data_IF_623475576190
#
_entry.id   IF_623475576190
#
_cell.length_a   1.000
_cell.length_b   1.000
_cell.length_c   1.000
_cell.angle_alpha   90.00
_cell.angle_beta   90.00
_cell.angle_gamma   90.00
#
_symmetry.space_group_name_H-M   'P 1'
#
loop_
_entity.id
_entity.type
_entity.pdbx_description
1 polymer ?
#
# COMPACT_ATOMS: atom_id res chain seq x y z
N UNK A 1 39.87 61.71 27.16
CA UNK A 1 40.56 60.64 26.89
C UNK A 1 40.78 60.40 28.33
N UNK A 2 40.38 59.31 28.95
CA UNK A 2 40.50 59.13 30.35
C UNK A 2 41.29 57.92 30.07
N UNK A 3 42.45 57.46 30.75
CA UNK A 3 43.36 56.21 31.34
C UNK A 3 43.69 56.06 32.19
N UNK A 4 43.03 55.59 32.98
CA UNK A 4 43.60 54.87 34.63
C UNK A 4 43.09 53.61 34.99
N UNK A 5 44.58 53.14 35.00
CA UNK A 5 44.87 52.22 36.00
C UNK A 5 44.30 50.43 36.24
N UNK A 6 45.52 50.15 36.35
CA UNK A 6 46.15 48.78 37.17
C UNK A 6 44.91 47.37 37.58
N UNK A 7 45.73 45.89 36.84
CA UNK A 7 46.18 45.08 37.74
C UNK A 7 46.05 44.82 39.35
N UNK A 8 45.79 43.88 40.15
CA UNK A 8 45.87 42.88 39.89
C UNK A 8 45.28 41.86 40.64
N UNK A 9 45.27 40.20 40.55
CA UNK A 9 45.25 39.19 41.28
C UNK A 9 44.05 38.54 42.11
N UNK A 10 43.98 37.18 41.77
CA UNK A 10 43.18 36.39 42.91
C UNK A 10 42.31 35.26 42.43
N UNK A 11 42.67 33.95 42.38
CA UNK A 11 42.42 32.32 42.80
C UNK A 11 41.77 31.99 41.78
N UNK A 12 41.81 30.71 41.43
CA UNK A 12 40.27 29.91 41.34
C UNK A 12 40.24 28.99 42.45
N UNK A 13 39.71 28.25 43.05
CA UNK A 13 39.12 26.69 42.37
C UNK A 13 37.71 26.45 42.43
N UNK A 14 37.00 25.56 41.57
CA UNK A 14 36.07 24.17 41.71
C UNK A 14 34.48 24.93 41.69
N UNK A 15 33.84 24.03 40.34
CA UNK A 15 32.76 23.27 40.73
C UNK A 15 32.39 22.87 39.31
N UNK A 16 32.75 22.41 38.42
CA UNK A 16 32.57 22.18 37.32
C UNK A 16 32.17 20.40 37.20
N UNK A 17 30.99 20.06 37.30
CA UNK A 17 29.81 18.38 37.52
C UNK A 17 30.30 17.96 36.29
N UNK A 18 31.07 16.92 35.46
CA UNK A 18 30.84 16.33 34.31
C UNK A 18 29.39 16.59 34.14
N UNK A 19 29.17 16.80 32.56
CA UNK A 19 27.90 17.16 31.92
C UNK A 19 27.75 15.31 31.61
N UNK A 20 26.77 14.56 32.19
CA UNK A 20 26.25 13.43 32.44
C UNK A 20 25.84 13.08 31.03
N UNK A 21 26.57 11.93 30.32
CA UNK A 21 26.41 11.20 28.48
C UNK A 21 24.84 10.82 29.17
N UNK A 22 24.40 11.70 28.42
CA UNK A 22 22.84 11.29 27.75
C UNK A 22 22.67 10.55 26.81
N UNK A 23 22.33 9.22 27.11
CA UNK A 23 22.13 8.05 26.14
C UNK A 23 21.59 8.18 25.65
N UNK A 24 21.51 8.60 24.12
CA UNK A 24 20.52 9.01 22.94
C UNK A 24 19.76 7.76 22.94
N UNK A 25 18.41 7.95 23.01
CA UNK A 25 17.38 7.30 22.74
C UNK A 25 16.24 8.31 22.21
N UNK A 26 15.90 8.88 21.12
CA UNK A 26 15.09 9.42 20.59
C UNK A 26 15.17 10.48 19.81
N UNK A 27 14.92 9.93 18.75
CA UNK A 27 15.36 10.71 17.29
C UNK A 27 14.44 10.12 16.06
N UNK A 28 13.62 10.05 16.13
CA UNK A 28 12.51 9.73 14.80
C UNK A 28 12.12 10.52 14.29
N UNK A 29 12.83 11.21 12.97
CA UNK A 29 11.94 12.66 12.20
C UNK A 29 13.63 13.61 11.54
N UNK A 30 14.10 13.02 10.92
CA UNK A 30 14.35 13.46 9.28
C UNK A 30 13.72 12.59 8.49
N UNK A 31 12.88 13.12 7.84
CA UNK A 31 11.91 13.57 6.91
C UNK A 31 13.24 14.13 5.32
N UNK A 32 13.86 13.52 5.21
CA UNK A 32 14.38 13.45 3.98
C UNK A 32 13.28 13.83 3.23
N UNK A 33 12.78 15.23 2.58
CA UNK A 33 12.59 15.36 1.42
C UNK A 33 13.04 15.03 0.47
N UNK A 34 12.79 14.12 -0.37
CA UNK A 34 13.67 14.17 -1.60
C UNK A 34 12.43 14.58 -2.55
N UNK A 35 12.55 15.11 -3.66
CA UNK A 35 11.78 15.77 -4.30
C UNK A 35 10.73 15.06 -4.74
N UNK A 36 9.65 15.62 -4.95
CA UNK A 36 8.56 15.35 -6.14
C UNK A 36 8.97 15.53 -7.42
N UNK A 37 8.49 14.53 -8.12
CA UNK A 37 9.67 14.82 -9.77
C UNK A 37 10.08 13.65 -9.92
N UNK A 38 10.56 12.80 -10.74
CA UNK A 38 9.33 12.54 -11.91
C UNK A 38 8.60 11.16 -11.61
N UNK A 39 7.31 10.82 -11.29
CA UNK A 39 6.42 9.81 -11.77
C UNK A 39 6.74 9.41 -13.29
N UNK A 40 8.32 8.56 -13.24
CA UNK A 40 7.66 8.15 -14.69
C UNK A 40 6.66 7.14 -15.31
N UNK A 41 5.86 8.12 -16.21
CA UNK A 41 4.11 6.99 -16.37
C UNK A 41 4.38 5.81 -17.15
N UNK A 42 5.43 5.24 -17.52
CA UNK A 42 6.04 4.43 -17.78
C UNK A 42 5.90 2.91 -16.71
N UNK A 43 4.59 2.37 -16.20
CA UNK A 43 4.57 1.73 -15.32
C UNK A 43 3.93 2.49 -14.22
N UNK A 44 2.96 3.79 -14.38
CA UNK A 44 2.33 3.92 -12.82
C UNK A 44 1.38 2.95 -12.63
N UNK A 45 1.51 2.89 -11.20
CA UNK A 45 0.59 1.84 -10.71
C UNK A 45 -0.45 2.42 -10.19
N UNK A 46 -1.76 2.38 -10.78
CA UNK A 46 -3.29 2.64 -10.37
C UNK A 46 -3.91 2.03 -9.29
N UNK A 47 -4.53 2.98 -8.26
CA UNK A 47 -5.09 2.71 -7.45
C UNK A 47 -6.63 2.66 -8.00
N UNK A 48 -7.66 1.71 -7.76
CA UNK A 48 -8.48 1.71 -7.82
C UNK A 48 -9.86 1.17 -6.53
N UNK A 49 -10.85 1.61 -6.60
CA UNK A 49 -12.21 1.43 -5.81
C UNK A 49 -13.18 1.59 -6.00
N UNK A 50 -14.04 0.21 -5.57
CA UNK A 50 -15.29 0.00 -6.01
C UNK A 50 -16.39 -0.61 -5.53
N UNK A 51 -17.11 -0.04 -4.58
CA UNK A 51 -18.19 -1.44 -4.01
C UNK A 51 -18.81 -2.15 -4.33
N UNK A 52 -19.00 -2.10 -5.63
CA UNK A 52 -19.65 -3.26 -7.00
C UNK A 52 -18.37 -3.77 -7.60
N UNK A 53 -17.27 -3.70 -7.38
CA UNK A 53 -15.87 -4.65 -8.00
C UNK A 53 -15.63 -5.29 -7.01
N UNK A 54 -15.99 -6.75 -6.81
CA UNK A 54 -15.10 -7.70 -6.08
C UNK A 54 -14.05 -8.38 -6.84
N UNK A 55 -13.41 -8.66 -7.91
CA UNK A 55 -12.52 -9.34 -8.61
C UNK A 55 -12.56 -8.83 -9.38
N UNK A 56 -10.81 -9.55 -9.89
CA UNK A 56 -10.27 -9.26 -11.33
C UNK A 56 -10.96 -9.36 -12.42
N UNK A 57 -11.78 -10.08 -12.88
CA UNK A 57 -12.53 -10.04 -13.57
C UNK A 57 -13.64 -9.43 -14.07
N UNK A 58 -14.16 -8.87 -12.97
CA UNK A 58 -15.23 -7.42 -12.97
C UNK A 58 -14.65 -6.09 -12.95
N UNK A 59 -13.29 -6.37 -13.21
CA UNK A 59 -12.84 -4.93 -13.06
C UNK A 59 -12.00 -5.18 -14.63
N UNK A 60 -11.32 -6.16 -15.34
CA UNK A 60 -10.60 -6.32 -16.38
C UNK A 60 -11.90 -6.51 -17.77
N UNK A 61 -12.90 -7.49 -17.45
CA UNK A 61 -13.69 -8.10 -18.17
C UNK A 61 -14.84 -7.29 -18.26
N UNK A 62 -15.20 -6.31 -17.00
CA UNK A 62 -16.47 -5.50 -16.92
C UNK A 62 -16.17 -4.33 -17.13
N UNK A 63 -15.70 -3.11 -16.27
CA UNK A 63 -15.39 -2.10 -16.46
C UNK A 63 -14.73 -1.90 -16.94
N UNK A 64 -13.59 -2.13 -17.50
CA UNK A 64 -12.17 -1.43 -18.40
C UNK A 64 -12.62 -2.05 -20.11
N UNK A 65 -13.04 -3.48 -19.83
CA UNK A 65 -13.77 -3.50 -21.48
C UNK A 65 -14.62 -2.79 -21.79
N UNK A 66 -16.10 -2.36 -20.77
CA UNK A 66 -16.92 -1.47 -21.22
C UNK A 66 -15.92 0.04 -21.50
N UNK A 67 -14.75 0.04 -21.36
CA UNK A 67 -14.22 1.63 -21.69
C UNK A 67 -13.42 1.51 -22.79
N UNK A 68 -13.06 0.00 -22.89
CA UNK A 68 -11.81 -0.46 -23.71
C UNK A 68 -11.40 0.55 -24.84
N UNK A 69 -12.19 1.22 -25.68
CA UNK A 69 -12.39 2.16 -26.53
C UNK A 69 -11.80 3.65 -26.30
N UNK A 70 -12.61 4.04 -25.17
CA UNK A 70 -12.32 5.25 -24.59
C UNK A 70 -10.19 5.06 -23.98
N UNK A 71 -10.35 4.00 -23.65
CA UNK A 71 -8.97 3.74 -23.23
C UNK A 71 -8.04 3.49 -23.91
N UNK A 72 -8.51 2.70 -25.11
CA UNK A 72 -7.46 2.43 -26.27
C UNK A 72 -6.40 1.25 -26.24
N UNK A 73 -7.70 0.44 -25.13
CA UNK A 73 -6.77 -0.59 -24.75
C UNK A 73 -7.94 -1.71 -25.57
N UNK A 74 -8.62 -1.75 -26.87
CA UNK A 74 -9.25 -2.84 -27.50
C UNK A 74 -8.41 -3.67 -28.05
N UNK A 75 -7.64 -3.35 -28.74
CA UNK A 75 -6.48 -4.13 -28.96
C UNK A 75 -6.73 -5.61 -28.57
N UNK A 76 -6.48 -5.61 -26.93
CA UNK A 76 -6.32 -6.68 -26.04
C UNK A 76 -7.29 -7.34 -25.42
N UNK A 77 -8.80 -6.83 -25.71
CA UNK A 77 -9.69 -7.48 -26.03
C UNK A 77 -10.52 -8.51 -27.47
N UNK A 78 -10.60 -9.44 -26.95
CA UNK A 78 -11.69 -10.27 -27.93
C UNK A 78 -12.63 -10.60 -27.94
N UNK A 79 -13.07 -10.36 -28.91
CA UNK A 79 -15.05 -10.12 -28.94
C UNK A 79 -15.11 -11.29 -29.89
N UNK A 80 -15.29 -12.34 -29.09
CA UNK A 80 -15.29 -13.43 -30.16
C UNK A 80 -16.86 -14.06 -29.69
N UNK A 81 -17.60 -14.07 -30.89
CA UNK A 81 -18.93 -14.29 -30.96
C UNK A 81 -19.27 -15.63 -31.07
N UNK A 82 -19.52 -16.47 -30.20
CA UNK A 82 -20.35 -17.85 -30.86
C UNK A 82 -21.78 -17.64 -31.35
N UNK A 83 -21.45 -17.47 -32.77
CA UNK A 83 -23.04 -17.19 -33.07
C UNK A 83 -24.39 -17.93 -32.59
N UNK A 84 -24.15 -18.76 -31.10
CA UNK A 84 -24.93 -19.68 -30.28
C UNK A 84 -25.51 -18.42 -29.28
N UNK A 85 -25.53 -17.77 -28.73
CA UNK A 85 -25.60 -16.63 -27.70
C UNK A 85 -25.59 -15.30 -28.17
N UNK A 86 -26.19 -14.35 -28.40
CA UNK A 86 -26.33 -13.49 -28.88
C UNK A 86 -25.72 -12.42 -28.16
N UNK A 87 -24.65 -12.24 -26.87
CA UNK A 87 -24.11 -11.65 -26.09
C UNK A 87 -22.60 -11.98 -25.85
N UNK A 88 -22.19 -11.47 -27.05
CA UNK A 88 -20.65 -11.15 -26.76
C UNK A 88 -20.37 -10.43 -25.72
N UNK A 89 -19.65 -11.25 -25.03
CA UNK A 89 -18.89 -10.40 -23.80
C UNK A 89 -17.16 -10.81 -24.46
N UNK A 90 -16.82 -9.04 -24.39
CA UNK A 90 -15.47 -8.84 -24.35
C UNK A 90 -14.60 -9.56 -23.32
N UNK A 91 -13.76 -10.42 -23.99
CA UNK A 91 -12.75 -10.96 -22.68
C UNK A 91 -11.46 -10.72 -23.25
N UNK A 92 -10.12 -10.38 -21.79
CA UNK A 92 -9.28 -9.74 -21.87
C UNK A 92 -7.94 -10.86 -22.72
N UNK A 93 -7.35 -10.43 -23.50
CA UNK A 93 -6.42 -11.71 -24.08
C UNK A 93 -5.78 -12.05 -22.92
N UNK A 94 -4.84 -13.53 -23.07
CA UNK A 94 -4.15 -14.24 -22.22
C UNK A 94 -2.35 -13.16 -22.36
N UNK A 95 -2.27 -12.17 -23.54
CA UNK A 95 -0.85 -11.73 -23.61
C UNK A 95 -0.84 -10.58 -23.52
N UNK A 96 -2.11 -9.95 -22.68
CA UNK A 96 -2.73 -8.33 -22.72
C UNK A 96 -1.75 -7.86 -21.59
N UNK A 97 -0.89 -6.53 -21.54
CA UNK A 97 0.18 -6.13 -21.16
C UNK A 97 -0.58 -5.42 -19.18
N UNK A 98 -1.28 -6.28 -18.85
CA UNK A 98 -1.91 -5.78 -17.46
C UNK A 98 -2.19 -6.71 -16.29
N UNK A 99 -1.22 -6.08 -15.39
CA UNK A 99 -1.06 -6.36 -14.46
C UNK A 99 -1.80 -5.73 -12.96
N UNK A 100 -2.88 -7.16 -12.17
CA UNK A 100 -3.46 -6.55 -11.63
C UNK A 100 -3.71 -7.46 -10.54
N UNK A 101 -3.70 -6.24 -8.90
CA UNK A 101 -3.70 -7.26 -7.68
C UNK A 101 -4.81 -6.56 -6.96
N UNK A 102 -5.99 -7.70 -6.24
CA UNK A 102 -6.89 -7.27 -5.42
C UNK A 102 -6.53 -7.33 -3.99
N UNK A 103 -6.55 -6.32 -3.28
CA UNK A 103 -6.07 -6.18 -1.71
C UNK A 103 -7.10 -6.08 -0.83
N UNK A 104 -7.97 -7.40 -0.36
CA UNK A 104 -9.19 -7.47 -0.42
C UNK A 104 -8.99 -7.45 1.25
N UNK A 105 -7.73 -7.40 2.28
CA UNK A 105 -7.64 -7.33 3.36
C UNK A 105 -7.33 -5.80 3.98
N UNK A 106 -7.62 -5.03 3.12
CA UNK A 106 -7.94 -3.88 3.66
C UNK A 106 -9.16 -3.55 3.99
N UNK A 107 -9.18 -2.41 5.32
CA UNK A 107 -10.84 -1.92 5.99
C UNK A 107 -11.76 -1.56 4.07
N UNK A 108 -10.96 -0.99 3.25
CA UNK A 108 -11.53 -0.96 2.27
C UNK A 108 -10.78 -1.46 1.49
N UNK A 109 -11.20 -2.23 0.46
CA UNK A 109 -10.68 -3.00 -0.41
C UNK A 109 -10.50 -2.32 -1.45
N UNK A 110 -9.24 -2.75 -2.06
CA UNK A 110 -9.23 -2.04 -3.59
C UNK A 110 -8.13 -2.82 -3.98
N UNK A 111 -7.82 -1.89 -5.28
CA UNK A 111 -7.13 -2.83 -6.67
C UNK A 111 -6.06 -2.18 -7.14
N UNK A 112 -4.97 -2.65 -7.31
CA UNK A 112 -3.68 -2.19 -8.06
C UNK A 112 -3.61 -2.97 -9.31
N UNK A 113 -3.43 -1.75 -10.25
CA UNK A 113 -3.87 -1.85 -11.56
C UNK A 113 -2.33 -1.15 -12.26
N UNK A 114 -1.87 -2.14 -13.04
CA UNK A 114 -0.50 -2.01 -13.87
C UNK A 114 -0.69 -2.11 -15.13
N UNK A 115 -0.33 -0.86 -16.14
CA UNK A 115 -0.32 -1.34 -17.65
C UNK A 115 1.03 -1.12 -18.47
N UNK A 116 1.98 -2.70 -18.81
CA UNK A 116 3.20 -2.65 -18.80
C UNK A 116 3.15 -2.62 -20.31
N UNK A 117 3.16 -1.69 -20.71
CA UNK A 117 2.78 -1.37 -22.34
C UNK A 117 4.38 -0.07 -22.63
N UNK A 118 5.07 -0.32 -23.57
CA UNK A 118 6.14 0.75 -23.79
C UNK A 118 5.29 2.09 -23.78
N UNK A 119 6.08 3.40 -23.96
CA UNK A 119 5.78 4.33 -24.53
C UNK A 119 4.62 5.47 -24.27
N UNK A 120 4.24 5.86 -24.67
CA UNK A 120 3.46 7.08 -24.77
C UNK A 120 1.84 6.60 -24.26
N UNK A 121 1.46 4.89 -24.92
CA UNK A 121 0.53 4.27 -24.72
C UNK A 121 -0.36 4.08 -23.72
N UNK A 122 0.99 3.94 -22.43
CA UNK A 122 0.96 3.56 -21.00
C UNK A 122 0.57 5.19 -20.16
N UNK A 123 1.00 5.50 -20.86
CA UNK A 123 0.93 7.50 -20.16
C UNK A 123 -0.79 7.99 -21.01
N UNK A 124 -1.06 7.48 -21.67
CA UNK A 124 -2.14 7.64 -22.30
C UNK A 124 -3.39 7.00 -21.60
N UNK A 125 -3.33 5.52 -21.69
CA UNK A 125 -4.18 4.98 -20.85
C UNK A 125 -3.98 5.32 -19.53
N UNK A 126 -3.00 5.44 -18.37
CA UNK A 126 -3.28 6.39 -17.56
C UNK A 126 -4.22 7.80 -17.10
N UNK A 127 -3.88 8.33 -17.90
CA UNK A 127 -5.06 9.74 -18.19
C UNK A 127 -6.06 9.27 -18.54
N UNK A 128 -6.13 8.41 -18.97
CA UNK A 128 -7.70 8.27 -19.55
C UNK A 128 -8.54 7.67 -18.44
N UNK A 129 -7.60 6.84 -18.08
CA UNK A 129 -8.86 5.82 -16.58
C UNK A 129 -8.81 6.98 -15.76
N UNK A 130 -7.96 8.06 -15.34
CA UNK A 130 -7.70 8.73 -14.35
C UNK A 130 -8.92 9.96 -14.77
N UNK A 131 -9.65 10.24 -15.75
CA UNK A 131 -10.15 10.69 -16.73
C UNK A 131 -11.52 10.39 -16.24
N UNK A 132 -11.70 8.86 -15.73
CA UNK A 132 -12.57 7.99 -15.39
C UNK A 132 -13.28 7.88 -14.08
N UNK A 133 -12.64 9.04 -13.61
CA UNK A 133 -12.89 9.31 -12.18
C UNK A 133 -14.44 9.56 -11.84
N UNK A 134 -14.89 8.74 -10.57
CA UNK A 134 -16.29 8.97 -10.51
C UNK A 134 -17.38 8.70 -11.55
N UNK A 135 -17.00 7.61 -12.51
CA UNK A 135 -18.20 7.03 -13.58
C UNK A 135 -18.41 5.97 -12.21
N UNK A 136 -20.35 5.61 -12.94
CA UNK A 136 -20.65 5.02 -12.09
C UNK A 136 -20.76 3.35 -13.01
N UNK A 137 -20.41 2.47 -12.06
CA UNK A 137 -20.50 0.88 -12.01
C UNK A 137 -21.21 0.58 -11.66
N UNK A 138 -22.31 -0.53 -12.00
CA UNK A 138 -23.55 -1.08 -11.54
C UNK A 138 -23.92 -0.13 -10.08
N UNK A 139 -24.45 1.51 -10.66
CA UNK A 139 -24.88 2.24 -9.62
C UNK A 139 -23.65 2.42 -8.64
N UNK A 140 -22.93 2.05 -8.58
CA UNK A 140 -21.53 2.48 -7.54
C UNK A 140 -20.35 3.60 -8.13
N UNK A 141 -19.95 4.39 -7.69
CA UNK A 141 -19.04 5.22 -8.36
C UNK A 141 -17.81 4.15 -8.39
N UNK A 142 -16.45 4.70 -9.57
CA UNK A 142 -15.22 3.96 -9.27
C UNK A 142 -14.59 5.15 -8.96
N UNK A 143 -13.52 5.20 -8.15
CA UNK A 143 -12.51 5.90 -7.35
C UNK A 143 -11.33 5.35 -8.36
N UNK A 144 -10.56 6.10 -9.33
CA UNK A 144 -9.15 5.83 -9.58
C UNK A 144 -8.22 7.58 -9.42
N UNK A 145 -7.10 6.56 -8.79
CA UNK A 145 -6.23 7.52 -8.45
C UNK A 145 -4.81 6.77 -8.66
N UNK A 146 -3.54 7.60 -9.23
CA UNK A 146 -2.33 7.29 -9.41
C UNK A 146 -1.75 6.84 -8.28
N UNK A 147 -1.48 5.42 -7.90
CA UNK A 147 -0.61 5.46 -6.86
C UNK A 147 0.31 6.12 -6.59
N UNK A 148 1.38 6.27 -5.42
CA UNK A 148 2.53 6.88 -4.93
C UNK A 148 3.62 6.10 -5.40
N UNK A 149 4.66 6.91 -5.50
CA UNK A 149 6.11 6.60 -6.10
C UNK A 149 6.69 5.08 -5.07
N UNK A 150 6.99 3.80 -5.62
CA UNK A 150 7.77 2.98 -5.24
C UNK A 150 6.42 1.79 -4.53
N UNK A 151 5.32 1.63 -4.75
CA UNK A 151 3.88 1.04 -4.36
C UNK A 151 3.90 0.15 -5.98
N UNK A 152 4.33 -1.04 -6.22
CA UNK A 152 3.84 -1.67 -7.73
C UNK A 152 2.96 -2.88 -7.33
N UNK A 153 2.11 -3.49 -8.41
CA UNK A 153 1.77 -4.48 -7.82
C UNK A 153 2.39 -5.76 -7.32
N UNK A 154 3.42 -5.62 -8.55
CA UNK A 154 4.59 -6.73 -7.88
C UNK A 154 5.27 -6.64 -6.70
N UNK A 155 5.40 -5.67 -6.27
CA UNK A 155 5.74 -5.91 -4.59
C UNK A 155 4.65 -6.10 -3.46
N UNK A 156 3.50 -5.76 -4.32
CA UNK A 156 2.09 -6.07 -3.16
C UNK A 156 2.18 -7.47 -3.20
N UNK A 157 1.67 -8.26 -4.28
CA UNK A 157 1.48 -9.93 -4.27
C UNK A 157 3.21 -10.54 -3.54
N UNK A 158 4.45 -9.98 -3.57
CA UNK A 158 5.05 -10.55 -2.64
C UNK A 158 4.82 -9.98 -1.63
N UNK A 159 4.41 -9.44 -1.02
CA UNK A 159 3.86 -9.12 0.56
C UNK A 159 2.71 -10.08 0.75
N UNK A 160 1.67 -10.07 0.06
CA UNK A 160 0.62 -11.06 0.12
C UNK A 160 1.29 -12.56 0.19
N UNK A 161 1.81 -12.81 -0.43
CA UNK A 161 2.73 -13.97 -0.80
C UNK A 161 3.17 -14.57 0.38
N UNK A 162 4.02 -13.56 1.37
CA UNK A 162 4.92 -14.09 2.09
C UNK A 162 3.57 -14.06 3.73
N UNK A 163 2.71 -13.09 3.78
CA UNK A 163 1.68 -13.26 4.47
C UNK A 163 0.81 -14.12 4.58
N UNK A 164 0.37 -14.94 3.57
CA UNK A 164 -0.38 -16.03 3.02
C UNK A 164 0.61 -17.14 3.34
N UNK A 165 1.70 -17.42 3.57
CA UNK A 165 2.38 -18.58 3.34
C UNK A 165 2.26 -18.34 4.93
N UNK A 166 3.07 -17.53 5.70
CA UNK A 166 2.82 -17.33 7.10
C UNK A 166 1.90 -17.55 7.79
N UNK A 167 0.92 -17.25 7.10
CA UNK A 167 -0.53 -18.18 7.24
C UNK A 167 -0.71 -19.74 7.49
N UNK A 168 0.01 -19.80 6.11
CA UNK A 168 -0.16 -21.44 6.06
C UNK A 168 0.76 -21.88 7.07
N UNK A 169 1.87 -21.38 7.27
CA UNK A 169 2.37 -22.39 8.64
C UNK A 169 2.41 -22.25 10.09
N UNK A 170 1.46 -20.98 10.11
CA UNK A 170 0.76 -20.99 11.48
C UNK A 170 -0.58 -22.09 11.63
N UNK A 171 -0.70 -21.90 10.53
CA UNK A 171 -1.93 -23.55 10.15
C UNK A 171 -2.07 -24.53 10.01
N UNK A 172 -0.43 -25.08 9.81
CA UNK A 172 -0.03 -26.23 9.59
C UNK A 172 0.70 -26.35 10.83
N UNK A 173 0.98 -26.35 11.76
CA UNK A 173 1.06 -26.42 13.29
C UNK A 173 -0.42 -27.81 13.31
N UNK A 174 0.95 -29.62 13.23
CA UNK A 174 0.09 -30.51 13.54
C UNK A 174 -0.56 -30.41 15.19
N UNK A 175 -1.93 -30.73 15.42
CA UNK A 175 -2.68 -31.21 16.44
C UNK A 175 -1.56 -32.32 16.55
N UNK A 176 -0.66 -31.89 17.08
CA UNK A 176 -0.01 -33.13 18.50
C UNK A 176 -1.08 -32.60 19.60
N UNK A 177 -1.84 -34.34 19.65
CA UNK A 177 -2.08 -34.82 20.22
C UNK A 177 -0.94 -35.52 21.24
N UNK A 178 -0.50 -34.32 22.31
CA UNK A 178 0.32 -34.91 23.46
C UNK A 178 -0.62 -34.63 24.67
N UNK A 179 -1.27 -35.26 24.75
CA UNK A 179 -2.29 -35.71 26.25
C UNK A 179 -0.86 -35.79 27.17
N UNK A 180 -0.12 -34.03 27.97
CA UNK A 180 -0.30 -34.43 29.85
C UNK A 180 -1.15 -33.27 29.98
N UNK A 181 -1.63 -32.98 30.63
CA UNK A 181 -1.74 -32.06 31.81
C UNK A 181 -1.18 -32.13 33.09
N UNK A 182 -0.50 -31.12 33.46
CA UNK A 182 -1.02 -30.57 34.28
C UNK A 182 -1.44 -29.02 34.76
N UNK A 183 -3.26 -29.36 35.40
CA UNK A 183 -3.52 -27.42 35.93
C UNK A 183 -2.47 -27.29 36.92
N UNK A 184 -2.21 -26.23 36.37
CA UNK A 184 -1.22 -25.19 37.38
C UNK A 184 -3.02 -23.90 37.85
N UNK A 185 -2.95 -23.63 39.19
CA UNK A 185 -4.12 -22.18 39.46
C UNK A 185 -3.53 -21.43 39.03
N UNK A 186 -4.70 -21.00 38.16
CA UNK A 186 -4.39 -19.44 37.53
C UNK A 186 -4.42 -18.95 38.94
N UNK A 187 -3.85 -18.40 39.88
CA UNK A 187 -4.57 -16.96 41.34
C UNK A 187 -5.03 -15.74 40.53
N UNK A 188 -6.35 -16.03 39.83
CA UNK A 188 -7.12 -14.24 39.72
C UNK A 188 -6.63 -14.00 40.93
N UNK A 189 -6.28 -12.51 40.72
CA UNK A 189 -5.80 -11.41 41.74
C UNK A 189 -6.64 -10.35 41.37
N UNK A 190 -7.60 -10.00 42.17
CA UNK A 190 -8.36 -8.57 41.17
C UNK A 190 -7.76 -7.46 42.47
N UNK A 191 -7.42 -6.44 41.04
CA UNK A 191 -7.05 -5.34 41.62
C UNK A 191 -8.06 -4.35 42.50
N UNK A 192 -7.47 -4.38 44.05
CA UNK A 192 -8.43 -3.75 44.89
C UNK A 192 -8.85 -2.13 44.31
N UNK A 193 -10.10 -1.76 44.04
CA UNK A 193 -10.41 -0.36 43.99
C UNK A 193 -9.59 0.28 45.05
N UNK A 194 -8.69 1.31 45.02
CA UNK A 194 -8.33 2.69 45.84
C UNK A 194 -9.52 3.27 45.47
N UNK A 195 -10.55 3.43 46.76
CA UNK A 195 -11.14 5.13 47.23
C UNK A 195 -10.40 5.92 48.26
N UNK A 196 -10.31 6.61 48.30
CA UNK A 196 -9.57 7.65 49.90
C UNK A 196 -10.62 7.28 50.94
#
# INVERSE_FOLDING_TARGET
>A
MDESNRVSTGEAPSDEPPLKVRRHEGGHGELRETSSGDANPQGATLFIRCTSIHGRGELLNGFISEHREALGVAKWYNVAGDESDGRCVPTLRTDAPFECVYVRSSRKPYFLLEFNEKGDVAKKFVEKLVGLRNTLYKGSPVFVEVGKGGLTVGTERLKLEKRDAARRSATAVPLSFSSDKPTGPTAFVPRAVRKR
#
